data_IF_157786424043
#
_entry.id   IF_157786424043
#
_cell.length_a   1.000
_cell.length_b   1.000
_cell.length_c   1.000
_cell.angle_alpha   90.00
_cell.angle_beta   90.00
_cell.angle_gamma   90.00
#
_symmetry.space_group_name_H-M   'P 1'
#
loop_
_entity.id
_entity.type
_entity.pdbx_description
1 polymer ?
#
# COMPACT_ATOMS: atom_id res chain seq x y z
N UNK A 1 0.45 -0.63 -15.39
CA UNK A 1 0.19 -1.28 -13.88
C UNK A 1 1.15 -1.53 -13.12
N UNK A 2 0.99 -1.36 -12.20
CA UNK A 2 1.87 -1.44 -10.63
C UNK A 2 3.00 -2.49 -11.32
N UNK A 3 4.63 -2.47 -10.89
CA UNK A 3 5.54 -3.37 -11.69
C UNK A 3 5.40 -4.27 -10.25
N UNK A 4 5.30 -5.71 -10.83
CA UNK A 4 5.11 -6.62 -9.78
C UNK A 4 6.35 -6.89 -9.33
N UNK A 5 6.54 -7.17 -7.46
CA UNK A 5 7.53 -6.49 -6.76
C UNK A 5 8.24 -5.38 -6.41
N UNK A 6 7.55 -3.77 -6.72
CA UNK A 6 8.40 -3.02 -6.69
C UNK A 6 9.39 -3.10 -5.66
N UNK A 7 10.46 -2.65 -5.50
CA UNK A 7 11.80 -2.56 -4.01
C UNK A 7 11.43 -1.93 -2.81
N UNK A 8 10.77 -1.53 -3.21
CA UNK A 8 10.16 -0.03 -1.94
C UNK A 8 8.87 -0.51 -1.53
N UNK A 9 7.91 -1.38 -2.16
CA UNK A 9 6.56 -1.63 -1.40
C UNK A 9 6.13 -3.42 -1.75
N UNK A 10 7.29 -4.31 -1.20
CA UNK A 10 7.38 -5.67 -2.14
C UNK A 10 5.91 -6.33 -2.02
N UNK A 11 5.92 -6.18 -0.40
CA UNK A 11 4.14 -6.56 0.05
C UNK A 11 2.91 -6.45 -0.63
N UNK A 12 2.58 -4.76 -0.74
CA UNK A 12 1.72 -3.86 -1.68
C UNK A 12 1.41 -4.77 -2.99
N UNK A 13 2.74 -4.56 -3.50
CA UNK A 13 3.27 -5.38 -4.72
C UNK A 13 2.55 -6.44 -5.07
N UNK A 14 2.68 -7.07 -4.35
CA UNK A 14 2.46 -8.70 -4.09
C UNK A 14 0.78 -8.45 -3.82
N UNK A 15 0.08 -7.89 -3.06
CA UNK A 15 -1.32 -8.34 -2.68
C UNK A 15 -1.98 -7.69 -3.94
N UNK A 16 -1.48 -6.74 -4.98
CA UNK A 16 -2.24 -6.12 -6.20
C UNK A 16 -2.24 -7.05 -7.26
N UNK A 17 -1.39 -8.18 -7.09
CA UNK A 17 -1.62 -8.96 -8.01
C UNK A 17 -2.27 -9.98 -8.67
N UNK A 18 -3.38 -9.74 -7.18
CA UNK A 18 -5.36 -10.56 -7.64
C UNK A 18 -6.04 -9.51 -8.23
N UNK A 19 -6.33 -9.96 -9.19
CA UNK A 19 -7.36 -8.82 -9.76
C UNK A 19 -8.39 -8.35 -9.56
N UNK A 20 -9.29 -8.86 -8.41
CA UNK A 20 -9.85 -8.31 -7.77
C UNK A 20 -9.58 -6.86 -6.59
N UNK A 21 -8.31 -6.76 -6.91
CA UNK A 21 -7.82 -5.45 -5.99
C UNK A 21 -7.64 -4.04 -7.22
N UNK A 22 -8.04 -4.16 -8.03
CA UNK A 22 -7.42 -3.34 -9.20
C UNK A 22 -7.76 -1.61 -8.98
N UNK A 23 -8.90 -1.82 -7.72
CA UNK A 23 -8.69 -0.03 -6.71
C UNK A 23 -7.74 0.35 -6.16
N UNK A 24 -7.27 -0.97 -5.49
CA UNK A 24 -5.61 -0.53 -4.36
C UNK A 24 -4.53 -0.47 -5.42
N UNK A 25 -4.62 -1.07 -6.40
CA UNK A 25 -3.53 -1.25 -7.73
C UNK A 25 -3.73 0.15 -8.36
N UNK A 26 -4.53 0.91 -8.60
CA UNK A 26 -4.67 2.25 -9.44
C UNK A 26 -4.10 3.18 -7.65
N UNK A 27 -4.11 3.30 -6.71
CA UNK A 27 -3.89 4.24 -5.64
C UNK A 27 -2.44 3.85 -5.77
N UNK A 28 -1.82 2.62 -5.39
CA UNK A 28 -0.84 1.80 -5.50
C UNK A 28 0.67 2.67 -6.27
N UNK A 29 0.04 2.29 -7.81
CA UNK A 29 0.69 3.13 -8.88
C UNK A 29 0.40 5.11 -8.66
N UNK A 30 -0.55 5.37 -8.42
CA UNK A 30 -0.47 6.37 -7.67
C UNK A 30 0.52 7.18 -6.77
N UNK A 31 0.61 6.28 -5.84
CA UNK A 31 1.79 6.85 -4.78
C UNK A 31 3.30 6.61 -5.30
N UNK A 32 3.27 5.62 -6.55
CA UNK A 32 4.79 5.36 -6.92
C UNK A 32 5.13 6.54 -7.69
N UNK A 33 4.06 7.48 -8.88
CA UNK A 33 4.38 8.38 -9.65
C UNK A 33 4.40 9.88 -8.80
N UNK A 34 3.75 10.00 -7.81
CA UNK A 34 4.19 10.86 -7.09
C UNK A 34 5.62 11.58 -6.63
N UNK A 35 5.41 12.49 -6.61
CA UNK A 35 7.02 13.37 -6.10
C UNK A 35 7.32 14.31 -4.80
N UNK A 36 5.99 14.91 -4.65
CA UNK A 36 5.83 15.24 -3.07
C UNK A 36 5.25 14.31 -2.24
N UNK A 37 6.00 14.98 -1.24
CA UNK A 37 5.66 14.56 0.24
C UNK A 37 4.26 14.53 0.39
N UNK A 38 3.19 15.21 0.59
CA UNK A 38 1.93 15.66 0.48
C UNK A 38 1.37 14.58 -0.41
N UNK A 39 1.10 14.64 -1.56
CA UNK A 39 0.63 13.56 -2.12
C UNK A 39 0.76 12.20 -1.15
N UNK A 40 2.31 11.51 -1.72
CA UNK A 40 2.39 10.42 -0.92
C UNK A 40 2.05 10.43 0.53
N UNK A 41 2.12 11.25 0.99
CA UNK A 41 1.47 10.77 2.58
C UNK A 41 -0.69 10.80 2.57
N UNK A 42 -0.95 11.14 1.77
CA UNK A 42 -2.48 11.47 1.38
C UNK A 42 -2.44 10.09 1.00
N UNK A 43 -1.85 9.54 -0.01
CA UNK A 43 -2.47 8.11 -0.69
C UNK A 43 -1.42 7.07 -0.03
N UNK A 44 -0.71 7.19 0.73
CA UNK A 44 -0.92 6.18 1.95
C UNK A 44 -1.72 6.11 2.88
N UNK A 45 -2.09 7.35 3.60
CA UNK A 45 -3.05 7.02 4.30
C UNK A 45 -4.73 6.49 3.48
N UNK A 46 -4.68 6.69 2.38
CA UNK A 46 -5.87 5.87 2.05
C UNK A 46 -5.72 4.70 1.43
N UNK A 47 -4.57 4.09 1.04
CA UNK A 47 -4.17 2.49 1.39
C UNK A 47 -4.42 2.14 2.81
N UNK A 48 -3.99 2.91 3.39
CA UNK A 48 -3.83 2.20 4.92
C UNK A 48 -5.46 2.31 5.01
N UNK A 49 -5.89 3.12 4.85
CA UNK A 49 -7.83 3.00 4.81
C UNK A 49 -8.05 1.67 4.19
N UNK A 50 -7.72 1.73 2.82
CA UNK A 50 -8.27 0.13 2.35
C UNK A 50 -7.76 -1.20 2.69
N UNK A 51 -6.84 -1.23 3.04
CA UNK A 51 -6.23 -1.96 3.99
C UNK A 51 -7.14 -2.57 5.50
N UNK A 52 -7.14 -1.31 6.11
CA UNK A 52 -8.46 -1.77 6.99
C UNK A 52 -9.72 -2.31 6.77
N UNK A 53 -9.83 -1.95 5.71
CA UNK A 53 -11.75 -2.52 5.03
C UNK A 53 -11.08 -3.63 4.98
N UNK A 54 -9.91 -4.53 3.69
CA UNK A 54 -10.02 -5.95 3.59
C UNK A 54 -9.49 -6.65 4.55
N UNK A 55 -9.30 -5.70 6.18
CA UNK A 55 -8.71 -6.75 7.41
C UNK A 55 -10.01 -7.22 8.18
N UNK A 56 -11.41 -5.82 8.15
CA UNK A 56 -12.54 -6.45 8.89
C UNK A 56 -13.26 -7.38 7.90
N UNK A 57 -13.23 -7.35 6.80
CA UNK A 57 -13.55 -8.26 6.07
C UNK A 57 -12.64 -10.08 5.37
N UNK A 58 -12.12 -10.23 6.39
CA UNK A 58 -11.15 -11.02 6.61
C UNK A 58 -10.49 -11.58 5.60
N UNK A 59 -10.07 -10.94 4.47
CA UNK A 59 -9.81 -10.74 3.21
C UNK A 59 -8.02 -11.10 3.46
N UNK A 60 -7.53 -10.50 4.55
CA UNK A 60 -5.73 -10.31 5.15
C UNK A 60 -5.84 -10.57 6.60
N UNK A 61 -4.81 -11.07 6.83
CA UNK A 61 -5.07 -11.15 8.31
C UNK A 61 -4.39 -9.83 9.18
N UNK A 62 -4.11 -9.61 10.50
CA UNK A 62 -3.99 -8.73 11.40
C UNK A 62 -2.50 -8.46 10.63
N UNK A 63 -1.62 -9.44 10.44
CA UNK A 63 -0.61 -9.94 10.68
C UNK A 63 0.16 -9.01 9.14
N UNK A 64 -0.64 -9.44 8.06
CA UNK A 64 -0.28 -9.11 6.61
C UNK A 64 -1.12 -7.18 6.96
N UNK A 65 -1.86 -7.08 7.55
CA UNK A 65 -2.24 -5.76 7.61
C UNK A 65 -1.21 -5.00 7.92
N UNK A 66 -0.44 -5.39 9.02
CA UNK A 66 0.82 -5.11 9.92
C UNK A 66 1.81 -4.46 9.25
N UNK A 67 2.04 -5.29 8.58
CA UNK A 67 3.56 -5.60 7.45
C UNK A 67 2.88 -4.58 6.29
N UNK A 68 2.07 -4.56 5.96
CA UNK A 68 1.72 -3.57 4.59
C UNK A 68 1.53 -2.87 4.77
N UNK A 69 0.80 -1.98 6.03
CA UNK A 69 0.97 -0.66 6.83
C UNK A 69 1.89 -0.50 7.30
N UNK A 70 3.21 -0.99 7.56
CA UNK A 70 4.48 -0.70 7.90
C UNK A 70 5.59 -0.02 7.40
N UNK A 71 4.83 -0.98 5.46
CA UNK A 71 5.76 -0.71 4.40
C UNK A 71 5.56 0.53 4.31
N UNK A 72 3.77 0.84 3.88
CA UNK A 72 3.15 2.17 3.46
C UNK A 72 3.70 3.02 4.48
N UNK A 73 3.76 3.18 5.53
CA UNK A 73 4.64 3.92 6.57
C UNK A 73 6.06 4.69 6.25
N UNK A 74 6.67 3.73 6.25
CA UNK A 74 8.06 3.96 5.74
C UNK A 74 8.12 4.29 4.13
N UNK A 75 7.58 3.77 3.31
CA UNK A 75 7.68 4.48 1.88
C UNK A 75 7.32 6.25 1.66
N UNK A 76 6.13 6.87 2.78
CA UNK A 76 5.77 7.89 2.83
C UNK A 76 6.18 8.73 3.79
N UNK A 77 6.55 8.05 4.78
CA UNK A 77 6.98 9.41 6.06
C UNK A 77 8.77 8.98 6.30
N UNK A 78 9.03 8.12 5.72
CA UNK A 78 10.48 7.41 5.89
C UNK A 78 10.79 6.55 7.06
N UNK A 79 11.91 5.99 7.37
CA UNK A 79 12.35 4.48 8.21
C UNK A 79 12.01 5.57 9.71
N UNK A 80 11.02 5.64 10.49
CA UNK A 80 11.07 5.63 12.18
C UNK A 80 12.27 4.60 12.56
N UNK A 81 13.60 5.64 12.70
CA UNK A 81 15.23 5.17 13.14
C UNK A 81 14.26 4.71 14.56
#
# INVERSE_FOLDING_TARGET
MPTPNHPALPLCSQFVAHPARYLFAGWLNEILMQQSLEHRSDAAHRLKGMLSAYMEMDVISADQYRAMANELHAFAFGATA
#
